data_IF_827729257580
#
_entry.id   IF_827729257580
#
_cell.length_a   1.000
_cell.length_b   1.000
_cell.length_c   1.000
_cell.angle_alpha   90.00
_cell.angle_beta   90.00
_cell.angle_gamma   90.00
#
_symmetry.space_group_name_H-M   'P 1'
#
loop_
_entity.id
_entity.type
_entity.pdbx_description
1 polymer ?
#
# COMPACT_ATOMS: atom_id res chain seq x y z
N UNK A 1 -10.62 -80.08 28.22
CA UNK A 1 -9.29 -78.85 28.74
C UNK A 1 -8.16 -79.42 27.26
N UNK A 2 -8.27 -78.85 26.02
CA UNK A 2 -7.40 -79.39 25.13
C UNK A 2 -7.44 -77.96 23.74
N UNK A 3 -6.92 -77.09 24.18
CA UNK A 3 -5.73 -76.32 23.02
C UNK A 3 -6.60 -75.54 21.71
N UNK A 4 -6.56 -74.39 21.86
CA UNK A 4 -6.17 -73.59 20.78
C UNK A 4 -5.62 -73.45 19.51
N UNK A 5 -5.84 -73.22 18.19
CA UNK A 5 -5.43 -72.25 17.40
C UNK A 5 -6.91 -71.67 16.07
N UNK A 6 -6.38 -70.98 15.92
CA UNK A 6 -6.44 -69.75 14.46
C UNK A 6 -6.12 -69.31 13.96
N UNK A 7 -6.38 -69.24 12.84
CA UNK A 7 -6.13 -68.31 11.21
C UNK A 7 -4.99 -68.46 10.58
N UNK A 8 -5.25 -69.40 9.53
CA UNK A 8 -4.92 -68.99 8.54
C UNK A 8 -4.79 -67.42 7.95
N UNK A 9 -4.08 -66.48 7.74
CA UNK A 9 -4.06 -65.42 6.76
C UNK A 9 -2.61 -65.32 6.15
N UNK A 10 -3.06 -65.10 4.51
CA UNK A 10 -2.21 -65.15 3.29
C UNK A 10 -1.90 -63.97 2.83
N UNK A 11 -0.62 -63.41 1.89
CA UNK A 11 -0.94 -63.05 1.10
C UNK A 11 -0.32 -61.00 1.14
N UNK A 12 1.01 -60.81 0.68
CA UNK A 12 1.13 -59.12 1.05
C UNK A 12 0.93 -58.70 -0.01
N UNK A 13 1.57 -57.34 -0.34
CA UNK A 13 2.09 -56.61 -1.49
C UNK A 13 3.22 -55.50 -0.70
N UNK A 14 4.50 -55.73 -1.95
CA UNK A 14 5.45 -54.50 -1.97
C UNK A 14 4.50 -53.63 -1.67
N UNK A 15 5.60 -52.06 -1.46
CA UNK A 15 6.77 -51.76 -2.77
C UNK A 15 7.47 -50.46 -1.73
N UNK A 16 8.88 -50.39 -1.82
CA UNK A 16 9.37 -48.97 -2.00
C UNK A 16 9.78 -48.37 -0.73
N UNK A 17 10.52 -47.77 -0.40
CA UNK A 17 11.85 -47.01 -0.70
C UNK A 17 12.03 -45.78 -0.42
N UNK A 18 12.82 -45.05 0.66
CA UNK A 18 13.65 -43.82 0.19
C UNK A 18 13.18 -42.71 0.72
N UNK A 19 13.86 -42.09 2.04
CA UNK A 19 14.97 -40.77 2.07
C UNK A 19 13.89 -39.75 1.83
N UNK A 20 14.26 -38.14 2.81
CA UNK A 20 15.38 -38.18 3.00
C UNK A 20 15.22 -36.68 3.63
N UNK A 21 16.64 -36.23 4.50
CA UNK A 21 16.78 -34.67 5.08
C UNK A 21 16.04 -33.78 5.05
N UNK A 22 16.46 -32.80 6.86
CA UNK A 22 16.83 -32.03 7.16
C UNK A 22 16.70 -30.74 6.10
N UNK A 23 16.01 -29.33 6.56
CA UNK A 23 16.74 -28.44 6.48
C UNK A 23 15.42 -26.81 7.34
N UNK A 24 16.08 -27.35 8.78
CA UNK A 24 15.93 -25.94 9.48
C UNK A 24 16.51 -24.57 8.50
N UNK A 25 16.08 -24.09 7.69
CA UNK A 25 16.53 -22.79 6.84
C UNK A 25 15.78 -21.83 7.36
N UNK A 26 16.16 -21.19 8.65
CA UNK A 26 15.47 -19.77 8.74
C UNK A 26 15.36 -18.68 7.07
N UNK A 27 14.11 -18.86 7.14
CA UNK A 27 13.17 -18.35 6.14
C UNK A 27 12.75 -17.05 7.56
N UNK A 28 13.38 -15.57 6.78
CA UNK A 28 12.92 -14.62 7.75
C UNK A 28 11.31 -14.15 7.38
N UNK A 29 10.34 -14.47 8.23
CA UNK A 29 9.33 -14.65 8.17
C UNK A 29 8.12 -13.47 7.78
N UNK A 30 7.32 -14.06 6.58
CA UNK A 30 6.42 -12.86 5.46
C UNK A 30 5.87 -12.35 6.12
N UNK A 31 5.75 -12.54 7.58
CA UNK A 31 4.50 -11.74 8.05
C UNK A 31 4.95 -10.58 8.96
N UNK A 32 6.44 -9.97 8.90
CA UNK A 32 7.39 -8.60 9.19
C UNK A 32 7.20 -7.40 7.83
N UNK A 33 6.99 -8.21 6.62
CA UNK A 33 7.06 -7.29 5.49
C UNK A 33 5.67 -6.69 5.13
N UNK A 34 4.42 -7.36 5.29
CA UNK A 34 3.54 -7.03 5.33
C UNK A 34 3.06 -5.80 6.31
N UNK A 35 3.32 -5.66 7.02
CA UNK A 35 3.04 -4.88 8.37
C UNK A 35 3.68 -3.39 8.11
N UNK A 36 4.79 -3.24 6.97
CA UNK A 36 5.04 -2.07 6.56
C UNK A 36 4.33 -1.08 5.68
N UNK A 37 3.45 -2.07 4.70
CA UNK A 37 2.98 -1.40 3.74
C UNK A 37 1.30 -1.21 3.84
N UNK A 38 0.92 -1.93 5.40
CA UNK A 38 -0.49 -1.53 5.93
C UNK A 38 0.07 0.10 6.59
N UNK A 39 1.13 0.20 6.99
CA UNK A 39 0.69 1.57 7.60
C UNK A 39 1.52 2.41 6.90
N UNK A 40 2.07 2.43 5.87
CA UNK A 40 1.84 4.02 4.49
C UNK A 40 0.85 3.78 3.98
N UNK A 41 -0.05 2.43 4.32
CA UNK A 41 -1.29 2.83 2.76
C UNK A 41 -2.51 3.59 4.37
N UNK A 42 -2.54 3.22 5.32
CA UNK A 42 -3.51 3.36 6.72
C UNK A 42 -2.80 5.07 6.59
N UNK A 43 -1.99 5.44 6.51
CA UNK A 43 -1.24 6.57 6.49
C UNK A 43 -1.83 8.03 5.62
N UNK A 44 -1.43 7.13 4.35
CA UNK A 44 -1.60 7.52 3.09
C UNK A 44 -3.33 8.00 2.85
N UNK A 45 -4.64 7.19 3.16
CA UNK A 45 -5.70 6.88 3.45
C UNK A 45 -5.90 7.84 4.27
N UNK A 46 -5.39 8.31 5.55
CA UNK A 46 -5.84 9.46 6.57
C UNK A 46 -5.62 10.81 5.90
N UNK A 47 -4.51 10.95 5.14
CA UNK A 47 -3.86 12.02 4.69
C UNK A 47 -5.15 12.77 3.78
N UNK A 48 -5.60 11.50 2.53
CA UNK A 48 -6.26 11.50 1.68
C UNK A 48 -7.53 11.82 2.22
N UNK A 49 -7.89 11.36 3.27
CA UNK A 49 -9.06 12.11 3.57
C UNK A 49 -9.18 13.21 4.15
N UNK A 50 -8.35 13.86 4.73
CA UNK A 50 -7.96 15.11 5.45
C UNK A 50 -8.18 16.38 4.19
N UNK A 51 -7.22 15.78 3.55
CA UNK A 51 -7.40 16.50 2.25
C UNK A 51 -8.76 16.94 1.63
N UNK A 52 -9.09 15.35 1.11
CA UNK A 52 -10.45 15.71 0.49
C UNK A 52 -11.85 16.63 1.46
N UNK A 53 -11.84 16.74 2.38
CA UNK A 53 -12.74 17.45 3.50
C UNK A 53 -12.38 18.96 3.82
N UNK A 54 -10.56 19.37 3.28
CA UNK A 54 -9.96 20.75 3.39
C UNK A 54 -11.27 21.14 1.77
N UNK A 55 -10.35 20.11 0.69
CA UNK A 55 -10.76 20.72 -0.65
C UNK A 55 -12.64 20.76 -0.36
N UNK A 56 -13.34 19.94 -0.19
CA UNK A 56 -14.78 20.07 -0.28
C UNK A 56 -15.10 21.47 0.57
N UNK A 57 -14.67 21.86 1.46
CA UNK A 57 -14.82 22.47 2.00
C UNK A 57 -14.13 24.05 1.58
N UNK A 58 -13.41 24.29 0.45
CA UNK A 58 -13.14 25.27 0.58
C UNK A 58 -12.74 25.77 -0.77
N UNK A 59 -13.06 24.23 -1.99
CA UNK A 59 -13.21 24.27 -3.25
C UNK A 59 -14.03 25.66 -3.96
N UNK A 60 -14.90 26.12 -3.39
CA UNK A 60 -16.02 26.79 -3.92
C UNK A 60 -15.44 28.43 -3.66
N UNK A 61 -14.78 28.70 -2.45
CA UNK A 61 -14.33 29.86 -2.40
C UNK A 61 -13.05 30.25 -3.79
N UNK A 62 -12.41 28.94 -3.62
CA UNK A 62 -11.20 29.22 -4.29
C UNK A 62 -11.48 28.69 -5.58
N UNK A 63 -12.38 28.24 -6.62
CA UNK A 63 -12.79 27.74 -7.75
C UNK A 63 -12.20 28.24 -8.98
N UNK A 64 -11.71 29.52 -8.77
CA UNK A 64 -10.81 30.00 -10.06
C UNK A 64 -9.24 30.20 -9.77
N UNK A 65 -8.54 29.10 -8.70
CA UNK A 65 -6.79 29.74 -8.46
C UNK A 65 -6.40 28.44 -8.71
N UNK A 66 -5.37 28.94 -9.18
CA UNK A 66 -4.30 28.04 -9.63
C UNK A 66 -4.28 26.86 -8.36
N UNK A 67 -3.80 27.47 -7.06
CA UNK A 67 -3.30 26.47 -6.38
C UNK A 67 -4.61 25.29 -5.92
N UNK A 68 -5.77 25.82 -5.86
CA UNK A 68 -7.00 25.15 -5.53
C UNK A 68 -6.77 24.20 -6.73
N UNK A 69 -6.81 24.43 -7.76
CA UNK A 69 -6.53 23.33 -9.38
C UNK A 69 -5.76 22.28 -8.86
N UNK A 70 -4.39 22.90 -8.51
CA UNK A 70 -3.45 21.96 -8.61
C UNK A 70 -3.91 20.93 -7.35
N UNK A 71 -4.55 21.34 -6.10
CA UNK A 71 -4.86 20.62 -5.30
C UNK A 71 -5.64 20.00 -5.59
N UNK A 72 -6.85 20.36 -6.37
CA UNK A 72 -7.60 19.02 -6.36
C UNK A 72 -6.83 17.87 -7.74
N UNK A 73 -6.31 18.33 -8.57
CA UNK A 73 -5.26 17.62 -9.28
C UNK A 73 -4.67 16.55 -8.53
N UNK A 74 -3.80 16.68 -7.62
CA UNK A 74 -2.96 16.13 -6.52
C UNK A 74 -3.63 15.07 -5.71
N UNK A 75 -4.79 15.27 -5.15
CA UNK A 75 -6.02 14.95 -4.76
C UNK A 75 -6.62 13.77 -5.44
N UNK A 76 -6.78 13.97 -6.89
CA UNK A 76 -7.06 13.29 -7.72
C UNK A 76 -5.89 12.55 -8.07
N UNK A 77 -4.98 11.92 -7.82
CA UNK A 77 -3.65 12.24 -8.66
C UNK A 77 -3.22 10.42 -7.14
N UNK A 78 -3.37 10.67 -5.94
CA UNK A 78 -2.96 10.22 -5.04
C UNK A 78 -4.34 9.37 -4.29
N UNK A 79 -5.25 9.74 -4.74
CA UNK A 79 -6.73 8.58 -4.89
C UNK A 79 -6.58 7.77 -5.95
N UNK A 80 -5.90 8.17 -7.12
CA UNK A 80 -5.79 6.93 -8.07
C UNK A 80 -4.69 5.76 -7.68
N UNK A 81 -3.61 6.67 -7.09
CA UNK A 81 -2.25 5.61 -6.89
C UNK A 81 -2.87 4.88 -5.09
N UNK A 82 -3.59 5.71 -4.54
CA UNK A 82 -3.77 4.82 -3.44
C UNK A 82 -5.16 3.65 -3.47
N UNK A 83 -5.86 3.50 -4.09
CA UNK A 83 -6.55 2.78 -4.97
C UNK A 83 -5.79 1.85 -5.91
N UNK A 84 -4.63 1.74 -6.84
CA UNK A 84 -3.76 1.25 -7.24
C UNK A 84 -3.18 0.39 -6.12
N UNK A 85 -2.56 0.82 -5.08
CA UNK A 85 -1.48 0.52 -4.06
C UNK A 85 -2.77 -0.55 -3.41
N UNK A 86 -3.90 -0.48 -2.99
CA UNK A 86 -4.70 -1.36 -2.30
C UNK A 86 -4.65 -2.82 -3.25
N UNK A 87 -5.42 -2.38 -4.41
CA UNK A 87 -5.37 -3.60 -5.06
C UNK A 87 -4.27 -4.16 -5.29
N UNK A 88 -2.87 -3.81 -5.85
CA UNK A 88 -1.54 -4.61 -5.64
C UNK A 88 -1.01 -5.41 -4.09
N UNK A 89 -1.73 -5.20 -3.29
CA UNK A 89 -1.62 -5.50 -2.05
C UNK A 89 -2.15 -7.19 -1.72
N UNK A 90 -3.07 -7.33 -2.55
CA UNK A 90 -4.19 -8.41 -2.25
C UNK A 90 -3.24 -9.45 -3.21
N UNK A 91 -2.28 -9.02 -3.55
CA UNK A 91 -1.04 -10.24 -4.32
C UNK A 91 -0.06 -10.29 -2.84
N UNK A 92 0.56 -11.87 -2.71
CA UNK A 92 1.71 -11.85 -1.81
C UNK A 92 2.61 -11.35 -2.19
N UNK A 93 2.98 -10.58 -3.50
CA UNK A 93 4.04 -9.61 -4.58
C UNK A 93 4.11 -8.67 -3.21
N UNK A 94 3.98 -8.17 -2.32
CA UNK A 94 4.40 -7.00 -1.21
C UNK A 94 5.85 -7.21 -0.53
N UNK A 95 5.85 -8.67 -0.44
CA UNK A 95 7.11 -8.85 -0.14
C UNK A 95 8.10 -8.63 -0.74
N UNK A 96 8.16 -8.25 -1.61
CA UNK A 96 9.13 -7.88 -3.04
C UNK A 96 8.70 -6.85 -3.11
N UNK A 97 9.19 -5.47 -2.96
CA UNK A 97 9.07 -4.36 -2.95
C UNK A 97 10.50 -4.17 -4.11
N UNK A 98 10.28 -4.95 -5.38
CA UNK A 98 10.76 -4.95 -6.77
C UNK A 98 9.20 -4.38 -7.19
N UNK A 99 9.59 -3.31 -6.83
CA UNK A 99 8.86 -1.94 -7.74
C UNK A 99 8.64 -2.64 -8.88
N UNK A 100 7.46 -3.00 -9.78
CA UNK A 100 6.99 -3.28 -10.82
C UNK A 100 7.54 -1.44 -11.45
N UNK A 101 7.51 -1.89 -12.48
CA UNK A 101 8.13 -0.93 -13.36
C UNK A 101 6.42 0.37 -13.95
N UNK A 102 5.08 -0.55 -13.75
CA UNK A 102 4.08 -0.03 -13.68
C UNK A 102 3.64 0.91 -12.39
N UNK A 103 4.43 0.01 -11.08
CA UNK A 103 4.62 0.86 -10.06
C UNK A 103 4.85 1.96 -9.42
N UNK A 104 6.32 2.08 -10.17
CA UNK A 104 7.47 3.11 -10.16
C UNK A 104 6.63 4.19 -11.03
N UNK A 105 6.12 3.86 -11.99
CA UNK A 105 5.44 5.19 -13.22
C UNK A 105 4.30 5.71 -12.26
N UNK A 106 3.33 5.18 -11.49
CA UNK A 106 2.31 5.84 -10.89
C UNK A 106 3.05 6.47 -9.90
N UNK A 107 3.63 5.81 -8.93
CA UNK A 107 4.34 6.57 -7.78
C UNK A 107 5.00 8.14 -8.52
N UNK A 108 5.73 7.79 -9.34
CA UNK A 108 6.45 9.04 -9.53
C UNK A 108 5.54 9.92 -10.29
N UNK A 109 4.23 9.58 -10.89
CA UNK A 109 3.51 10.57 -11.36
C UNK A 109 2.96 11.48 -10.41
N UNK A 110 2.58 10.74 -9.31
CA UNK A 110 1.67 10.79 -8.06
C UNK A 110 2.60 11.82 -7.22
N UNK A 111 4.23 11.55 -7.21
CA UNK A 111 4.80 12.14 -6.35
C UNK A 111 5.07 13.52 -7.20
N UNK A 112 5.10 13.73 -8.51
CA UNK A 112 5.34 14.68 -9.57
C UNK A 112 3.99 15.83 -9.69
N UNK A 113 2.52 15.58 -8.70
CA UNK A 113 1.78 16.38 -8.72
C UNK A 113 1.60 16.58 -7.28
N UNK A 114 2.22 15.62 -6.60
CA UNK A 114 2.18 16.06 -4.91
C UNK A 114 3.50 17.29 -5.21
N UNK A 115 4.82 17.64 -5.62
CA UNK A 115 5.66 18.42 -5.76
C UNK A 115 5.05 19.59 -6.37
N UNK A 116 3.76 19.94 -7.50
CA UNK A 116 3.64 20.46 -8.33
C UNK A 116 2.53 21.40 -7.36
N UNK A 117 1.69 20.72 -6.82
CA UNK A 117 0.78 21.15 -5.88
C UNK A 117 1.80 22.02 -4.68
N UNK A 118 2.48 21.33 -4.25
CA UNK A 118 3.85 21.88 -3.10
C UNK A 118 4.39 23.35 -3.15
N UNK A 119 4.38 23.41 -4.34
CA UNK A 119 4.93 24.66 -4.97
C UNK A 119 4.06 25.61 -5.39
N UNK A 120 2.62 25.37 -5.97
CA UNK A 120 1.82 26.24 -5.78
C UNK A 120 1.36 26.92 -4.87
N UNK A 121 0.95 25.87 -3.19
CA UNK A 121 0.92 25.96 -2.16
C UNK A 121 1.71 27.35 -1.62
N UNK A 122 3.07 27.07 -1.89
CA UNK A 122 4.31 28.04 -1.27
C UNK A 122 4.29 29.35 -1.72
N UNK A 123 4.09 29.48 -3.30
CA UNK A 123 3.94 31.20 -4.19
C UNK A 123 2.64 31.35 -3.18
N UNK A 124 1.24 30.84 -3.17
CA UNK A 124 0.11 31.22 -2.38
C UNK A 124 0.63 31.93 -0.99
N UNK A 125 1.29 30.98 -0.18
CA UNK A 125 1.63 31.06 1.01
C UNK A 125 2.97 32.59 1.22
N UNK A 126 4.03 33.11 0.17
CA UNK A 126 4.70 34.01 0.08
C UNK A 126 3.91 35.41 0.07
N UNK A 127 2.10 35.28 -0.74
CA UNK A 127 1.59 36.27 -0.85
C UNK A 127 0.76 36.43 0.27
N UNK A 128 0.30 35.81 1.34
CA UNK A 128 0.12 36.13 2.54
C UNK A 128 -1.82 35.94 2.45
N UNK A 129 -2.30 34.91 1.33
CA UNK A 129 -3.80 35.39 0.89
C UNK A 129 -3.86 33.99 1.70
N UNK A 130 -5.52 34.05 2.68
CA UNK A 130 -5.59 32.63 3.31
C UNK A 130 -4.68 31.41 4.10
N UNK A 131 -4.12 32.34 4.61
CA UNK A 131 -2.47 32.00 5.34
C UNK A 131 -3.04 30.41 6.57
N UNK A 132 -4.23 30.27 7.38
CA UNK A 132 -4.16 29.76 7.87
C UNK A 132 -4.96 28.29 6.74
N UNK A 133 -5.67 28.30 6.12
CA UNK A 133 -5.47 27.21 4.84
C UNK A 133 -4.40 26.99 4.24
N UNK A 134 -3.75 27.76 3.60
CA UNK A 134 -2.63 27.60 3.07
C UNK A 134 -1.08 26.73 4.22
N UNK A 135 -1.48 27.10 5.54
CA UNK A 135 -0.06 26.79 6.56
C UNK A 135 -0.46 25.15 6.65
N UNK A 136 -2.28 24.71 6.76
CA UNK A 136 -2.36 22.94 6.73
C UNK A 136 -2.23 22.91 5.59
N UNK A 137 -2.43 23.37 4.57
CA UNK A 137 -2.08 22.46 2.98
C UNK A 137 -0.64 22.30 2.97
N UNK A 138 0.64 23.62 3.70
CA UNK A 138 1.62 22.96 3.52
C UNK A 138 2.05 22.05 4.80
N UNK A 139 1.52 21.79 5.78
CA UNK A 139 1.82 20.70 6.59
C UNK A 139 1.18 19.43 5.78
N UNK A 140 0.51 19.30 5.02
CA UNK A 140 0.07 18.10 4.66
C UNK A 140 1.12 17.53 3.15
N UNK A 141 1.48 18.89 2.83
CA UNK A 141 2.52 18.55 1.10
C UNK A 141 3.67 18.76 1.52
N UNK A 142 4.16 19.48 2.34
CA UNK A 142 5.71 19.23 2.98
C UNK A 142 6.66 18.25 3.71
#
# INVERSE_FOLDING_TARGET
MGKKKSRISDKGRNKCVKKTLTKGLTSSTPEAKNKYGDIILRWLTFELRLLQRLVYRNKNQHRSSAFMSAVCGSVRSLKRFTSFFKQKRSTDELAILHLDEEFNRKFYISLKDVLTTSAEISRMHAHYAHVPLITVLLSIYG
#
